data_IF_180860790843
#
_entry.id   IF_180860790843
#
_cell.length_a   1.000
_cell.length_b   1.000
_cell.length_c   1.000
_cell.angle_alpha   90.00
_cell.angle_beta   90.00
_cell.angle_gamma   90.00
#
_symmetry.space_group_name_H-M   'P 1'
#
loop_
_entity.id
_entity.type
_entity.pdbx_description
1 polymer ?
#
# COMPACT_ATOMS: atom_id res chain seq x y z
N UNK A 1 -19.83 -5.58 24.61
CA UNK A 1 -18.03 -4.98 23.71
C UNK A 1 -18.27 -3.53 22.69
N UNK A 2 -17.72 -2.63 22.69
CA UNK A 2 -17.75 -1.51 22.58
C UNK A 2 -17.77 -1.30 21.00
N UNK A 3 -18.37 -0.74 20.30
CA UNK A 3 -18.05 -0.30 18.79
C UNK A 3 -16.79 0.18 18.73
N UNK A 4 -15.94 1.10 19.29
CA UNK A 4 -14.59 1.54 19.07
C UNK A 4 -14.02 0.29 18.86
N UNK A 5 -13.73 -0.33 19.86
CA UNK A 5 -12.87 -1.72 19.91
C UNK A 5 -13.50 -2.68 18.66
N UNK A 6 -14.51 -2.91 17.94
CA UNK A 6 -15.17 -3.61 16.61
C UNK A 6 -14.16 -2.88 15.61
N UNK A 7 -14.45 -2.07 15.76
CA UNK A 7 -13.79 -0.74 14.37
C UNK A 7 -12.35 -1.11 14.42
N UNK A 8 -12.03 -0.72 15.63
CA UNK A 8 -9.71 -1.54 15.47
C UNK A 8 -9.85 -2.62 15.33
N UNK A 9 -11.03 -3.75 15.48
CA UNK A 9 -10.42 -5.07 15.38
C UNK A 9 -10.44 -5.07 13.87
N UNK A 10 -11.51 -4.39 13.18
CA UNK A 10 -11.24 -4.59 11.76
C UNK A 10 -10.61 -4.36 11.07
N UNK A 11 -10.07 -2.86 11.67
CA UNK A 11 -8.71 -2.22 11.12
C UNK A 11 -6.96 -3.18 11.24
N UNK A 12 -7.48 -4.18 11.91
CA UNK A 12 -6.31 -4.93 12.34
C UNK A 12 -6.44 -6.09 11.28
N UNK A 13 -7.73 -6.41 10.73
CA UNK A 13 -7.90 -7.60 9.57
C UNK A 13 -7.36 -7.26 8.46
N UNK A 14 -8.29 -5.99 8.26
CA UNK A 14 -8.06 -5.26 6.88
C UNK A 14 -6.53 -4.89 6.42
N UNK A 15 -5.62 -4.56 7.45
CA UNK A 15 -4.10 -4.38 7.55
C UNK A 15 -3.46 -5.52 6.75
N UNK A 16 -3.87 -6.45 8.27
CA UNK A 16 -3.26 -8.17 7.84
C UNK A 16 -3.57 -8.49 6.29
N UNK A 17 -4.38 -8.17 5.93
CA UNK A 17 -5.08 -8.87 4.27
C UNK A 17 -3.82 -8.11 3.44
N UNK A 18 -3.92 -6.69 3.86
CA UNK A 18 -3.02 -5.94 2.86
C UNK A 18 -2.09 -6.41 2.79
N UNK A 19 -1.22 -6.40 3.96
CA UNK A 19 0.20 -7.43 4.19
C UNK A 19 0.04 -8.41 3.69
N UNK A 20 -0.86 -9.47 3.81
CA UNK A 20 -0.48 -10.57 2.93
C UNK A 20 -0.92 -10.62 1.41
N UNK A 21 -1.59 -9.48 1.01
CA UNK A 21 -1.48 -9.35 -0.63
C UNK A 21 0.05 -9.24 -1.31
N UNK A 22 0.45 -8.11 -0.18
CA UNK A 22 1.98 -7.44 -0.89
C UNK A 22 2.66 -8.47 -0.76
N UNK A 23 2.72 -9.44 0.29
CA UNK A 23 3.37 -10.62 0.78
C UNK A 23 3.38 -11.63 -0.28
N UNK A 24 2.46 -11.70 -1.31
CA UNK A 24 2.37 -12.39 -2.31
C UNK A 24 2.52 -12.43 -3.88
N UNK A 25 3.07 -10.78 -3.94
CA UNK A 25 2.87 -9.99 -5.07
C UNK A 25 4.36 -10.61 -5.86
N UNK A 26 4.47 -11.17 -6.90
CA UNK A 26 5.53 -11.71 -7.51
C UNK A 26 5.73 -11.19 -8.64
N UNK A 27 7.15 -11.13 -9.42
CA UNK A 27 7.29 -11.09 -10.50
C UNK A 27 8.14 -11.65 -10.91
N UNK A 28 8.58 -12.61 -12.11
CA UNK A 28 9.20 -13.87 -12.71
C UNK A 28 10.78 -13.11 -12.28
N UNK A 29 11.50 -11.69 -12.94
CA UNK A 29 12.19 -11.79 -13.38
C UNK A 29 13.41 -10.15 -12.13
N UNK A 30 12.42 -10.13 -11.32
CA UNK A 30 12.81 -9.21 -10.22
C UNK A 30 12.65 -9.35 -9.02
N UNK A 31 13.60 -9.48 -7.67
CA UNK A 31 13.39 -10.00 -6.45
C UNK A 31 12.60 -8.97 -5.93
N UNK A 32 11.70 -9.40 -4.83
CA UNK A 32 10.84 -8.39 -4.22
C UNK A 32 11.09 -8.97 -2.37
N UNK A 33 10.88 -7.48 -1.97
CA UNK A 33 10.47 -7.93 -0.30
C UNK A 33 9.13 -6.94 0.18
N UNK A 34 8.57 -7.73 0.57
CA UNK A 34 7.34 -7.02 1.39
C UNK A 34 8.05 -6.13 2.42
N UNK A 35 6.59 -5.50 2.85
CA UNK A 35 7.37 -4.31 3.86
C UNK A 35 6.33 -4.06 4.98
N UNK A 36 5.97 -3.67 6.55
CA UNK A 36 4.88 -3.35 7.14
C UNK A 36 5.87 -2.58 8.19
N UNK A 37 5.31 -1.30 8.63
CA UNK A 37 5.69 -0.44 9.49
C UNK A 37 4.62 0.30 9.94
N UNK A 38 4.77 0.95 11.51
CA UNK A 38 3.82 1.62 12.46
C UNK A 38 4.24 3.16 11.62
N UNK A 39 3.25 4.22 11.54
CA UNK A 39 3.57 5.25 11.64
C UNK A 39 3.13 6.20 12.64
N UNK A 40 3.68 7.08 13.39
CA UNK A 40 3.81 7.55 14.62
C UNK A 40 2.10 8.31 14.75
N UNK A 41 1.60 8.39 15.62
CA UNK A 41 0.38 8.80 16.36
C UNK A 41 -0.65 7.89 15.65
N UNK A 42 -0.83 6.62 15.56
CA UNK A 42 -2.29 5.45 14.97
C UNK A 42 -1.93 5.78 13.86
N UNK A 43 -1.16 4.98 12.74
CA UNK A 43 -0.83 5.32 11.80
C UNK A 43 0.13 3.84 11.40
N UNK A 44 -0.03 3.16 10.13
CA UNK A 44 0.59 2.05 9.68
C UNK A 44 0.52 1.94 7.76
N UNK A 45 1.68 1.51 7.37
CA UNK A 45 1.76 1.40 5.87
C UNK A 45 2.25 -0.10 5.83
N UNK A 46 1.88 -0.91 4.45
CA UNK A 46 2.15 -1.78 4.03
C UNK A 46 2.31 -1.57 2.68
N UNK A 47 3.21 -2.83 2.37
CA UNK A 47 3.33 -2.49 0.97
C UNK A 47 4.77 -3.99 0.07
N UNK A 48 5.34 -3.51 -0.52
CA UNK A 48 6.29 -4.57 -1.36
C UNK A 48 6.96 -3.71 -2.07
N UNK A 49 8.82 -4.07 -2.15
CA UNK A 49 9.49 -3.22 -3.11
C UNK A 49 10.10 -4.14 -3.80
N UNK A 50 9.79 -3.90 -5.20
CA UNK A 50 10.40 -4.34 -6.19
C UNK A 50 12.41 -4.04 -6.42
N UNK A 51 13.40 -4.88 -6.78
CA UNK A 51 14.48 -4.36 -7.10
C UNK A 51 14.91 -4.47 -8.50
N UNK A 52 15.21 -3.46 -9.63
CA UNK A 52 15.50 -4.17 -10.70
C UNK A 52 16.63 -4.32 -10.82
N UNK A 53 17.10 -5.00 -11.99
CA UNK A 53 18.62 -4.86 -12.66
C UNK A 53 19.51 -4.22 -12.28
N UNK A 54 19.46 -3.12 -12.48
CA UNK A 54 19.89 -1.95 -12.29
C UNK A 54 20.51 -1.18 -10.59
N UNK A 55 19.86 -1.83 -9.71
CA UNK A 55 19.58 -1.74 -8.47
C UNK A 55 18.72 -0.17 -8.21
N UNK A 56 17.45 0.22 -9.31
CA UNK A 56 16.26 1.11 -8.74
C UNK A 56 15.10 0.14 -8.22
N UNK A 57 14.96 0.90 -6.87
CA UNK A 57 13.89 -0.01 -6.44
C UNK A 57 12.34 0.81 -6.66
N UNK A 58 11.17 -0.10 -6.80
CA UNK A 58 9.99 0.23 -7.21
C UNK A 58 9.16 0.02 -6.04
N UNK A 59 8.51 0.48 -5.37
CA UNK A 59 7.71 0.86 -4.11
C UNK A 59 6.30 0.60 -4.29
N UNK A 60 5.55 -0.15 -4.36
CA UNK A 60 3.92 -0.41 -3.90
C UNK A 60 3.71 -0.24 -2.39
N UNK A 61 2.61 0.41 -2.16
CA UNK A 61 2.16 0.25 -0.63
C UNK A 61 1.00 1.35 -0.74
N UNK A 62 0.42 0.89 0.10
CA UNK A 62 -1.05 1.52 0.96
C UNK A 62 -0.57 2.43 2.26
N UNK A 63 -0.72 3.18 2.89
CA UNK A 63 -0.95 3.66 3.82
C UNK A 63 -2.33 3.89 4.97
N UNK A 64 -2.47 3.88 5.86
CA UNK A 64 -3.56 4.83 7.14
C UNK A 64 -2.90 5.58 7.58
N UNK A 65 -3.26 6.53 8.53
CA UNK A 65 -2.94 7.57 9.44
C UNK A 65 -4.28 8.01 10.25
N UNK A 66 -4.12 8.16 11.38
CA UNK A 66 -5.20 9.26 11.97
C UNK A 66 -4.55 10.41 11.86
N UNK A 67 -4.79 11.81 11.71
CA UNK A 67 -4.63 13.15 10.99
C UNK A 67 -5.62 14.28 11.36
N UNK A 68 -5.46 15.23 11.93
CA UNK A 68 -6.74 15.91 12.71
C UNK A 68 -8.43 15.87 12.76
N UNK A 69 -7.98 14.50 12.95
CA UNK A 69 -9.32 13.71 14.10
C UNK A 69 -10.07 13.08 12.50
N UNK A 70 -9.39 12.33 11.45
CA UNK A 70 -9.34 12.07 10.15
C UNK A 70 -8.63 11.09 9.91
N UNK A 71 -8.92 9.69 9.24
CA UNK A 71 -8.21 8.75 8.92
C UNK A 71 -7.89 9.17 7.21
N UNK A 72 -6.14 9.55 7.27
CA UNK A 72 -5.56 9.85 5.94
C UNK A 72 -5.47 8.50 5.29
N UNK A 73 -5.65 8.35 4.14
CA UNK A 73 -5.76 6.51 3.17
C UNK A 73 -4.48 7.49 1.67
N UNK A 74 -3.38 6.59 1.71
CA UNK A 74 -3.12 6.87 0.54
C UNK A 74 -2.48 5.99 0.02
N UNK A 75 -2.36 5.14 -1.48
CA UNK A 75 -1.95 4.11 -2.09
C UNK A 75 -1.10 4.66 -3.38
N UNK A 76 0.25 4.26 -3.69
CA UNK A 76 1.06 4.88 -4.15
C UNK A 76 1.41 4.05 -5.20
N UNK A 77 2.42 3.75 -6.09
CA UNK A 77 3.31 2.70 -7.09
C UNK A 77 4.38 4.14 -7.53
N UNK A 78 5.84 3.67 -6.73
CA UNK A 78 6.75 4.84 -7.18
C UNK A 78 8.04 4.06 -7.21
N UNK A 79 8.60 4.68 -8.42
CA UNK A 79 10.70 3.94 -8.63
C UNK A 79 10.98 5.27 -7.95
N UNK A 80 11.89 5.08 -7.21
CA UNK A 80 12.82 6.38 -6.06
C UNK A 80 11.77 7.41 -5.90
N UNK A 81 11.91 8.68 -6.62
CA UNK A 81 10.91 9.58 -6.00
C UNK A 81 10.23 10.14 -7.05
N UNK A 82 9.77 9.14 -8.49
CA UNK A 82 8.89 9.57 -9.23
C UNK A 82 7.70 8.43 -8.89
N UNK A 83 6.09 9.09 -9.28
CA UNK A 83 5.22 8.26 -9.35
C UNK A 83 4.51 7.86 -10.25
N UNK A 84 4.70 6.82 -10.59
CA UNK A 84 4.21 5.75 -11.48
C UNK A 84 2.92 5.49 -11.14
N UNK A 85 2.18 5.75 -10.35
CA UNK A 85 0.30 5.71 -9.71
C UNK A 85 0.89 6.28 -8.48
N UNK A 86 -0.23 7.02 -8.32
CA UNK A 86 -0.68 7.75 -7.22
C UNK A 86 -2.33 8.02 -6.94
N UNK A 87 -2.92 7.17 -6.33
CA UNK A 87 -4.08 7.23 -5.90
C UNK A 87 -4.64 8.80 -5.03
N UNK A 88 -5.79 9.12 -4.99
CA UNK A 88 -6.30 10.85 -4.72
C UNK A 88 -6.09 10.43 -2.69
N UNK A 89 -5.29 11.13 -2.61
CA UNK A 89 -5.38 11.03 -1.06
C UNK A 89 -7.27 11.66 -0.49
N UNK A 90 -7.64 10.48 0.61
CA UNK A 90 -8.76 10.58 1.25
C UNK A 90 -8.39 10.92 2.83
N UNK A 91 -9.56 11.68 3.60
CA UNK A 91 -9.49 12.45 4.47
C UNK A 91 -11.15 11.72 4.77
N UNK A 92 -11.23 10.82 5.71
CA UNK A 92 -12.76 10.08 6.20
C UNK A 92 -12.78 10.18 7.56
N UNK A 93 -14.01 10.60 8.22
CA UNK A 93 -14.10 10.67 9.77
C UNK A 93 -14.75 10.02 10.10
N UNK A 94 -14.93 8.47 9.32
CA UNK A 94 -15.54 7.26 9.31
C UNK A 94 -14.39 6.21 9.32
N UNK A 95 -14.30 4.97 10.19
CA UNK A 95 -13.25 4.03 10.29
C UNK A 95 -13.88 2.53 9.40
N UNK A 96 -15.18 3.12 9.22
CA UNK A 96 -15.76 1.69 8.33
C UNK A 96 -15.47 2.54 7.06
N UNK A 97 -15.70 3.21 6.48
CA UNK A 97 -15.56 4.10 5.07
C UNK A 97 -13.60 4.13 5.01
N UNK A 98 -12.95 4.37 5.53
CA UNK A 98 -11.68 4.49 5.83
C UNK A 98 -10.97 3.02 5.19
N UNK A 99 -11.54 2.30 5.92
CA UNK A 99 -11.42 0.35 5.83
C UNK A 99 -11.98 0.45 4.29
N UNK A 100 -12.91 0.80 3.82
CA UNK A 100 -13.54 -0.01 2.49
C UNK A 100 -12.29 0.91 1.80
N UNK A 101 -12.24 2.47 1.80
CA UNK A 101 -11.19 2.71 0.72
C UNK A 101 -9.67 1.62 0.94
N UNK A 102 -9.67 1.80 2.06
CA UNK A 102 -8.36 1.11 2.01
C UNK A 102 -8.09 0.04 1.42
N UNK A 103 -9.01 -0.77 1.86
CA UNK A 103 -9.02 -2.29 0.71
C UNK A 103 -9.06 -2.28 -0.80
N UNK A 104 -10.02 -1.46 -1.22
CA UNK A 104 -9.87 -0.61 -2.33
C UNK A 104 -8.73 -0.09 -2.85
N UNK A 105 -7.91 0.77 -2.57
CA UNK A 105 -6.62 0.80 -2.87
C UNK A 105 -5.49 0.16 -2.53
N UNK A 106 -5.77 -1.07 -1.79
CA UNK A 106 -4.76 -2.26 -2.03
C UNK A 106 -5.11 -2.86 -3.37
N UNK A 107 -6.30 -3.26 -3.62
CA UNK A 107 -6.94 -3.87 -5.27
C UNK A 107 -5.86 -2.86 -6.47
N UNK A 108 -6.44 -1.51 -6.32
CA UNK A 108 -6.02 -0.98 -7.36
C UNK A 108 -4.30 -0.53 -7.85
N UNK A 109 -3.63 -0.34 -5.96
CA UNK A 109 -2.24 -0.05 -6.19
C UNK A 109 -1.21 -1.38 -6.76
N UNK A 110 -2.16 -2.53 -6.35
CA UNK A 110 -1.59 -4.16 -6.49
C UNK A 110 -1.70 -4.66 -8.57
N UNK A 111 -2.95 -4.45 -8.78
CA UNK A 111 -3.36 -4.68 -10.07
C UNK A 111 -2.09 -4.20 -11.17
N UNK A 112 -1.77 -3.26 -10.94
CA UNK A 112 -1.07 -2.68 -12.02
C UNK A 112 0.54 -3.44 -12.08
N UNK A 113 0.74 -3.99 -10.90
CA UNK A 113 2.38 -4.74 -10.55
C UNK A 113 2.87 -4.60 -11.80
N UNK A 114 2.73 -6.25 -12.41
CA UNK A 114 3.11 -6.55 -13.37
C UNK A 114 3.76 -5.83 -14.35
N UNK A 115 2.34 -5.36 -15.01
CA UNK A 115 3.00 -4.35 -16.18
C UNK A 115 3.70 -3.48 -15.67
N UNK A 116 3.78 -2.74 -14.23
CA UNK A 116 4.65 -1.41 -14.21
C UNK A 116 5.68 -1.70 -14.22
N UNK A 117 6.10 -3.10 -13.64
CA UNK A 117 7.33 -3.80 -13.59
C UNK A 117 8.28 -3.95 -15.31
N UNK A 118 6.97 -4.36 -15.94
CA UNK A 118 7.81 -4.77 -16.88
C UNK A 118 8.07 -3.41 -17.60
N UNK A 119 7.14 -2.01 -17.49
CA UNK A 119 7.36 -1.33 -18.50
C UNK A 119 9.03 -0.57 -18.05
N UNK A 120 9.52 -0.71 -17.19
CA UNK A 120 10.58 -0.06 -16.13
C UNK A 120 11.58 -1.37 -16.70
N UNK A 121 11.29 -2.69 -16.79
CA UNK A 121 12.48 -3.43 -17.04
C UNK A 121 12.87 -3.24 -18.96
N UNK A 122 11.62 -3.00 -19.68
CA UNK A 122 12.12 -2.78 -21.07
C UNK A 122 12.55 -1.52 -21.15
N UNK A 123 12.76 -0.39 -20.35
CA UNK A 123 13.95 0.84 -19.87
C UNK A 123 15.32 -0.01 -20.27
N UNK A 124 15.39 -0.73 -19.42
CA UNK A 124 16.56 -1.37 -19.33
C UNK A 124 17.30 -1.83 -20.30
N UNK A 125 16.77 -2.45 -21.84
CA UNK A 125 16.94 -3.31 -22.80
C UNK A 125 17.45 -2.91 -23.88
#
# INVERSE_FOLDING_TARGET
>A
MDIEGQGAAALLVSLGRASEVFFHLDHPHVRHQAFSYLIPDGGAATGTVFTLPDGREVHFSVSFALRDGAFRIEGTAAVEDEALLSMPVRLLPDLHEAIAVLERYVDEVTEPVRRLVDELLEELA
#
